data_IF_160595965138
#
_entry.id   IF_160595965138
#
_cell.length_a   1.000
_cell.length_b   1.000
_cell.length_c   1.000
_cell.angle_alpha   90.00
_cell.angle_beta   90.00
_cell.angle_gamma   90.00
#
_symmetry.space_group_name_H-M   'P 1'
#
loop_
_entity.id
_entity.type
_entity.pdbx_description
1 polymer ?
#
# COMPACT_ATOMS: atom_id res chain seq x y z
N UNK A 1 1.08 18.87 -0.87
CA UNK A 1 1.38 17.86 -1.88
C UNK A 1 0.55 16.80 -2.23
N UNK A 2 -0.28 17.05 -3.36
CA UNK A 2 -1.25 16.49 -4.25
C UNK A 2 -0.75 15.34 -4.94
N UNK A 3 -0.99 13.93 -4.12
CA UNK A 3 -0.65 12.99 -5.27
C UNK A 3 -1.84 12.12 -5.11
N UNK A 4 -3.27 12.74 -5.35
CA UNK A 4 -4.10 12.38 -6.34
C UNK A 4 -4.21 12.74 -7.30
N UNK A 5 -3.47 13.27 -8.05
CA UNK A 5 -3.89 13.77 -9.66
C UNK A 5 -2.64 13.49 -10.47
N UNK A 6 -1.86 12.15 -10.64
CA UNK A 6 -0.84 12.00 -11.49
C UNK A 6 -1.81 10.59 -12.15
N UNK A 7 -2.86 10.91 -12.24
CA UNK A 7 -3.70 10.00 -13.45
C UNK A 7 -3.57 9.85 -15.10
N UNK A 8 -1.33 9.33 -14.72
CA UNK A 8 -0.96 9.20 -16.49
C UNK A 8 -0.11 7.70 -15.59
N UNK A 9 -0.55 6.59 -15.21
CA UNK A 9 0.96 5.54 -15.44
C UNK A 9 0.65 5.09 -16.80
N UNK A 10 1.66 6.63 -17.51
CA UNK A 10 2.63 5.67 -18.68
C UNK A 10 3.82 5.09 -17.83
N UNK A 11 4.12 3.70 -18.17
CA UNK A 11 4.19 2.59 -17.43
C UNK A 11 6.01 2.67 -17.21
N UNK A 12 6.56 4.40 -17.37
CA UNK A 12 7.75 4.66 -17.10
C UNK A 12 8.01 6.16 -16.13
N UNK A 13 8.85 5.83 -15.01
CA UNK A 13 8.86 7.10 -14.26
C UNK A 13 10.56 7.83 -14.10
N UNK A 14 10.26 8.83 -13.93
CA UNK A 14 11.85 9.31 -13.54
C UNK A 14 12.27 9.01 -12.75
N UNK A 15 13.90 9.21 -12.60
CA UNK A 15 15.29 8.75 -11.42
C UNK A 15 14.73 9.19 -10.08
N UNK A 16 14.03 10.56 -10.50
CA UNK A 16 12.99 10.86 -8.80
C UNK A 16 12.44 10.14 -8.21
N UNK A 17 11.37 9.48 -8.81
CA UNK A 17 10.42 7.99 -8.30
C UNK A 17 11.47 7.61 -6.95
N UNK A 18 12.72 6.88 -7.20
CA UNK A 18 13.11 6.29 -6.16
C UNK A 18 13.11 6.97 -5.00
N UNK A 19 13.83 8.18 -5.20
CA UNK A 19 13.70 9.61 -4.20
C UNK A 19 12.37 9.60 -3.36
N UNK A 20 11.52 9.71 -4.16
CA UNK A 20 10.21 10.11 -3.82
C UNK A 20 9.78 8.99 -2.92
N UNK A 21 10.00 7.66 -3.16
CA UNK A 21 9.58 6.26 -2.67
C UNK A 21 10.31 6.16 -1.68
N UNK A 22 11.52 6.43 -1.39
CA UNK A 22 12.11 6.39 -0.53
C UNK A 22 11.73 7.51 0.95
N UNK A 23 11.26 8.47 0.40
CA UNK A 23 11.02 9.26 1.54
C UNK A 23 9.66 8.99 1.91
N UNK A 24 8.79 8.70 1.43
CA UNK A 24 7.59 8.19 1.32
C UNK A 24 6.89 6.94 2.23
N UNK A 25 7.63 5.99 1.89
CA UNK A 25 7.69 4.23 2.55
C UNK A 25 8.52 4.40 4.04
N UNK A 26 9.65 5.49 3.81
CA UNK A 26 9.96 5.44 5.14
C UNK A 26 10.40 6.38 5.93
N UNK A 27 8.96 7.78 5.58
CA UNK A 27 8.99 8.49 6.31
C UNK A 27 8.90 8.77 8.08
N UNK A 28 9.59 9.25 9.13
CA UNK A 28 10.57 10.09 8.54
C UNK A 28 12.04 9.48 8.56
N UNK A 29 11.75 8.39 8.84
CA UNK A 29 13.11 7.35 9.07
C UNK A 29 14.43 6.90 7.74
N UNK A 30 13.68 7.55 6.96
CA UNK A 30 14.36 7.37 5.71
C UNK A 30 15.30 8.61 5.36
N UNK A 31 15.11 10.35 6.20
CA UNK A 31 16.29 10.82 6.20
C UNK A 31 17.11 10.44 7.47
N UNK A 32 16.71 9.69 8.26
CA UNK A 32 17.53 9.58 9.39
C UNK A 32 18.95 8.32 8.59
N UNK A 33 17.88 7.29 7.76
CA UNK A 33 18.96 6.37 7.33
C UNK A 33 19.74 7.07 6.04
N UNK A 34 19.52 7.91 5.53
CA UNK A 34 20.73 8.55 4.57
C UNK A 34 21.34 9.19 4.93
N UNK A 35 21.39 10.10 6.00
CA UNK A 35 22.18 10.75 6.88
C UNK A 35 22.92 9.73 7.70
N UNK A 36 22.82 8.92 8.24
CA UNK A 36 23.88 8.26 8.78
C UNK A 36 24.81 7.07 7.85
N UNK A 37 23.94 7.00 7.27
CA UNK A 37 24.37 5.92 6.19
C UNK A 37 25.53 6.74 4.89
N UNK A 38 25.69 8.17 4.81
CA UNK A 38 26.73 8.93 4.67
C UNK A 38 27.65 9.26 5.64
N UNK A 39 27.67 9.18 6.60
CA UNK A 39 28.53 9.02 8.00
C UNK A 39 29.25 7.85 7.74
N UNK A 40 28.54 6.58 7.76
CA UNK A 40 29.40 5.21 7.64
C UNK A 40 30.12 4.90 6.18
N UNK A 41 29.68 5.66 5.55
CA UNK A 41 30.53 5.34 4.01
C UNK A 41 31.79 6.34 4.27
N UNK A 42 31.91 7.59 4.92
CA UNK A 42 32.68 8.63 5.23
C UNK A 42 33.47 7.59 6.25
N UNK A 43 33.18 6.75 6.76
CA UNK A 43 34.03 6.45 7.69
C UNK A 43 34.97 5.23 7.16
N UNK A 44 34.02 4.29 6.41
CA UNK A 44 34.48 2.99 5.54
C UNK A 44 35.53 3.66 4.52
N UNK A 45 35.53 5.17 4.25
CA UNK A 45 36.70 5.46 3.13
C UNK A 45 37.51 5.95 3.80
N UNK A 46 37.64 6.88 4.97
CA UNK A 46 38.60 6.98 5.49
C UNK A 46 39.61 5.91 6.07
N UNK A 47 39.04 4.64 6.68
CA UNK A 47 39.59 3.44 7.84
C UNK A 47 39.91 2.53 6.30
N UNK A 48 39.73 2.52 4.92
CA UNK A 48 40.10 1.90 3.91
C UNK A 48 42.03 2.51 3.45
N UNK A 49 41.95 3.68 3.93
CA UNK A 49 43.12 4.87 3.81
C UNK A 49 44.24 3.98 4.62
N UNK A 50 43.46 3.52 6.11
CA UNK A 50 44.72 2.56 7.05
C UNK A 50 44.95 1.51 6.54
N UNK A 51 43.86 0.61 6.10
CA UNK A 51 44.31 -0.91 5.81
C UNK A 51 43.38 -1.39 5.30
N UNK A 52 44.12 -2.38 4.40
CA UNK A 52 43.55 -3.22 3.73
C UNK A 52 42.02 -4.13 3.83
N UNK A 53 42.00 -4.39 4.69
CA UNK A 53 41.26 -6.15 5.39
C UNK A 53 39.71 -6.18 5.83
N UNK A 54 39.07 -4.85 5.47
CA UNK A 54 37.70 -5.29 6.16
C UNK A 54 36.72 -5.16 5.14
N UNK A 55 36.60 -5.99 4.17
CA UNK A 55 35.66 -6.47 3.00
C UNK A 55 34.24 -6.50 3.30
N UNK A 56 33.95 -6.73 4.91
CA UNK A 56 32.60 -7.17 5.30
C UNK A 56 32.38 -5.42 5.42
N UNK A 57 33.00 -4.68 5.79
CA UNK A 57 32.37 -3.34 6.40
C UNK A 57 31.44 -2.13 4.83
N UNK A 58 32.01 -2.96 3.52
CA UNK A 58 31.67 -2.32 2.11
C UNK A 58 30.94 -2.66 1.63
N UNK A 59 29.87 -4.64 2.02
CA UNK A 59 29.66 -4.81 1.10
C UNK A 59 27.90 -4.75 1.13
N UNK A 60 27.68 -3.92 2.05
CA UNK A 60 25.90 -3.10 2.41
C UNK A 60 26.29 -1.70 1.42
N UNK A 61 27.56 -1.07 1.37
CA UNK A 61 27.71 -0.14 0.29
C UNK A 61 27.47 -0.69 -1.33
N UNK A 62 28.12 -1.17 -1.72
CA UNK A 62 28.60 -2.36 -3.09
C UNK A 62 27.08 -2.87 -3.38
N UNK A 63 26.46 -3.23 -2.32
CA UNK A 63 25.49 -4.12 -3.02
C UNK A 63 24.27 -2.54 -3.42
N UNK A 64 24.26 -1.63 -2.03
CA UNK A 64 22.75 -0.56 -2.29
C UNK A 64 23.35 0.28 -3.55
N UNK A 65 24.94 0.48 -3.82
CA UNK A 65 24.91 1.12 -5.30
C UNK A 65 24.68 -0.05 -6.55
N UNK A 66 25.39 -0.93 -6.56
CA UNK A 66 25.11 -2.07 -7.63
C UNK A 66 23.87 -2.01 -8.02
N UNK A 67 22.71 -2.27 -6.66
CA UNK A 67 21.51 -2.86 -7.36
C UNK A 67 20.63 -1.07 -7.82
N UNK A 68 21.19 -0.10 -6.94
CA UNK A 68 20.36 0.97 -7.45
C UNK A 68 20.72 1.74 -8.81
N UNK A 69 22.24 1.29 -9.76
CA UNK A 69 22.67 1.76 -10.74
C UNK A 69 21.57 0.91 -11.30
N UNK A 70 21.53 -0.74 -11.19
CA UNK A 70 20.75 -1.45 -12.02
C UNK A 70 19.19 -0.96 -12.18
N UNK A 71 18.57 -0.60 -11.12
CA UNK A 71 17.16 -0.10 -10.98
C UNK A 71 16.93 1.24 -11.69
N UNK A 72 17.95 1.94 -11.35
CA UNK A 72 18.32 3.23 -11.80
C UNK A 72 18.01 3.29 -13.68
N UNK A 73 18.52 2.27 -13.95
CA UNK A 73 18.69 2.02 -15.92
C UNK A 73 17.57 1.36 -16.23
N UNK A 74 16.43 1.06 -15.48
CA UNK A 74 15.60 0.06 -16.05
C UNK A 74 14.57 1.58 -16.01
N UNK A 75 13.49 1.91 -17.36
CA UNK A 75 12.98 2.71 -17.75
C UNK A 75 11.64 2.88 -16.58
N UNK A 76 11.23 1.47 -16.64
CA UNK A 76 10.08 1.08 -15.68
C UNK A 76 10.73 0.73 -13.89
N UNK A 77 9.80 2.00 -13.38
CA UNK A 77 10.38 1.87 -11.89
C UNK A 77 9.04 1.60 -11.15
N UNK A 78 9.44 0.67 -9.70
CA UNK A 78 8.24 0.56 -8.66
C UNK A 78 9.08 0.73 -7.64
N UNK A 79 8.34 0.62 -6.51
CA UNK A 79 8.48 1.30 -5.10
C UNK A 79 9.16 -0.50 -4.63
N UNK A 80 8.47 -1.34 -5.40
CA UNK A 80 8.74 -3.10 -4.76
C UNK A 80 10.53 -3.49 -5.28
N UNK A 81 10.88 -2.60 -6.54
CA UNK A 81 12.21 -2.86 -6.59
C UNK A 81 13.42 -2.51 -6.04
N UNK A 82 12.93 -1.14 -5.32
CA UNK A 82 14.13 -1.29 -3.96
C UNK A 82 13.43 -2.17 -2.87
N UNK A 83 13.29 -3.39 -2.65
CA UNK A 83 12.99 -3.71 -1.86
C UNK A 83 14.24 -4.81 -1.41
N UNK A 84 14.43 -5.19 -2.31
CA UNK A 84 15.97 -5.96 -2.39
C UNK A 84 17.35 -5.52 -1.41
N UNK A 85 17.26 -3.89 -1.37
CA UNK A 85 18.64 -2.98 -0.91
C UNK A 85 18.05 -2.45 0.74
N UNK A 86 16.58 -2.59 0.83
CA UNK A 86 16.23 -1.90 2.13
C UNK A 86 17.16 -2.45 3.44
N UNK A 87 17.42 -3.44 3.61
CA UNK A 87 18.39 -4.58 4.43
C UNK A 87 19.96 -3.56 4.66
N UNK A 88 20.58 -3.39 3.36
CA UNK A 88 21.91 -2.59 3.38
C UNK A 88 21.69 -1.47 3.64
N UNK A 89 20.67 -0.52 3.25
CA UNK A 89 20.41 0.63 3.77
C UNK A 89 20.22 0.79 5.37
N UNK A 90 19.57 -0.05 6.40
CA UNK A 90 19.29 -0.40 7.51
C UNK A 90 20.80 -0.19 7.98
N UNK A 91 21.60 -1.33 7.64
CA UNK A 91 22.99 -1.83 8.39
C UNK A 91 23.55 -0.64 8.03
N UNK A 92 23.56 0.23 6.86
CA UNK A 92 24.62 1.75 6.95
C UNK A 92 24.32 2.54 7.52
N UNK A 93 23.29 2.53 8.08
CA UNK A 93 22.30 3.70 8.62
C UNK A 93 22.79 3.29 10.62
N UNK A 94 23.46 1.54 10.52
CA UNK A 94 23.57 1.34 11.91
C UNK A 94 24.78 0.86 11.96
N UNK A 95 25.60 1.11 11.25
CA UNK A 95 27.14 1.67 10.85
C UNK A 95 27.76 2.83 11.18
N UNK A 96 26.86 3.86 10.69
CA UNK A 96 27.35 5.31 10.99
C UNK A 96 27.06 5.62 12.60
N UNK A 97 25.55 5.65 12.75
CA UNK A 97 25.50 5.56 14.35
C UNK A 97 26.74 5.11 15.21
N UNK A 98 26.57 3.73 15.26
CA UNK A 98 28.64 3.08 15.67
C UNK A 98 29.40 3.54 15.23
N UNK A 99 29.81 4.57 14.22
CA UNK A 99 31.14 5.29 14.27
C UNK A 99 30.87 6.21 14.77
N UNK A 100 29.68 7.07 15.33
CA UNK A 100 29.31 8.34 15.92
C UNK A 100 29.45 7.78 17.13
N UNK A 101 29.17 6.92 17.72
CA UNK A 101 29.08 6.27 19.10
C UNK A 101 30.28 5.92 19.72
N UNK A 102 31.53 5.87 18.81
CA UNK A 102 33.08 5.89 19.31
C UNK A 102 33.33 7.29 19.93
N UNK A 103 32.88 8.33 19.66
CA UNK A 103 32.95 9.79 19.79
C UNK A 103 31.99 10.39 20.78
N UNK A 104 30.52 9.90 20.67
CA UNK A 104 29.62 10.67 21.36
C UNK A 104 28.58 9.32 21.91
N UNK A 105 28.87 8.57 22.55
CA UNK A 105 27.93 7.68 22.91
C UNK A 105 26.82 7.96 23.43
N UNK A 106 26.55 9.27 24.07
CA UNK A 106 25.34 9.94 24.69
C UNK A 106 24.43 10.40 23.19
N UNK A 107 25.27 10.66 22.63
CA UNK A 107 23.96 11.58 21.27
C UNK A 107 24.03 10.81 20.65
N UNK A 108 24.63 9.51 20.36
CA UNK A 108 24.14 7.90 19.68
C UNK A 108 23.14 7.39 20.44
N UNK A 109 23.07 6.77 21.89
CA UNK A 109 22.49 6.54 22.36
C UNK A 109 20.66 7.66 22.44
N UNK A 110 20.86 8.66 22.69
CA UNK A 110 19.52 9.74 22.49
C UNK A 110 19.42 9.39 20.76
N UNK A 111 19.65 9.70 19.47
CA UNK A 111 19.64 8.76 18.07
C UNK A 111 18.50 7.80 17.93
N UNK A 112 19.52 6.73 19.09
CA UNK A 112 18.71 5.38 18.48
C UNK A 112 17.48 5.86 19.47
N UNK A 113 17.22 5.81 20.50
CA UNK A 113 16.09 6.35 21.52
C UNK A 113 14.88 6.84 20.29
N UNK A 114 15.30 8.10 20.11
CA UNK A 114 14.17 9.01 18.98
C UNK A 114 14.06 8.05 17.32
N UNK A 115 14.71 7.51 17.03
CA UNK A 115 14.51 6.64 16.26
C UNK A 115 13.45 5.61 16.21
N UNK A 116 13.68 5.07 17.78
CA UNK A 116 12.58 3.72 18.07
C UNK A 116 11.18 4.76 18.41
N UNK A 117 11.84 5.77 18.73
CA UNK A 117 10.54 6.10 19.53
C UNK A 117 9.65 6.87 18.46
N UNK A 118 10.21 6.97 17.18
CA UNK A 118 9.65 7.93 16.10
C UNK A 118 9.55 6.71 15.40
N UNK A 119 9.77 5.40 14.89
CA UNK A 119 9.32 4.56 14.52
C UNK A 119 7.75 3.75 15.37
N UNK A 120 7.99 3.68 16.52
CA UNK A 120 6.82 3.55 17.08
C UNK A 120 5.54 4.40 17.16
N UNK A 121 5.46 5.43 16.84
CA UNK A 121 4.58 6.90 16.87
C UNK A 121 4.23 6.33 15.33
N UNK A 122 4.87 6.02 14.14
CA UNK A 122 4.93 5.75 13.14
C UNK A 122 3.72 4.59 12.63
N UNK A 123 3.95 3.54 13.75
CA UNK A 123 3.77 2.42 13.35
C UNK A 123 2.36 2.51 13.88
N UNK A 124 1.98 3.43 14.99
CA UNK A 124 1.00 3.13 15.80
C UNK A 124 -0.30 4.37 14.90
N UNK A 125 0.16 4.95 14.35
CA UNK A 125 -0.29 5.65 13.16
C UNK A 125 -0.64 5.08 12.31
N UNK A 126 0.12 4.10 11.72
CA UNK A 126 -0.53 3.17 10.88
C UNK A 126 -1.85 2.18 11.22
N UNK A 127 -1.71 1.67 12.17
CA UNK A 127 -2.90 0.43 12.62
C UNK A 127 -4.06 1.40 13.25
N UNK A 128 -4.17 2.83 14.03
CA UNK A 128 -4.73 3.51 14.06
C UNK A 128 -5.52 4.33 12.76
N UNK A 129 -4.67 4.83 12.42
CA UNK A 129 -5.32 5.63 11.52
C UNK A 129 -5.52 5.14 9.57
N UNK A 130 -5.08 3.64 9.31
CA UNK A 130 -5.74 2.76 8.22
C UNK A 130 -5.84 1.53 8.52
N UNK A 131 -6.03 1.18 9.44
CA UNK A 131 -6.46 0.23 9.85
C UNK A 131 -8.19 -0.78 10.05
N UNK A 132 -9.11 0.45 9.10
CA UNK A 132 -10.20 0.13 8.66
C UNK A 132 -10.50 -1.41 8.23
N UNK A 133 -9.86 -1.74 7.17
CA UNK A 133 -10.66 -3.12 6.42
C UNK A 133 -9.92 -4.25 7.05
N UNK A 134 -9.10 -4.32 8.30
CA UNK A 134 -9.34 -5.18 9.11
C UNK A 134 -10.37 -4.96 10.73
N UNK A 135 -10.81 -4.02 10.56
CA UNK A 135 -11.78 -4.09 11.43
C UNK A 135 -12.73 -4.48 11.07
N UNK A 136 -13.06 -4.94 9.97
CA UNK A 136 -14.79 -5.85 9.64
C UNK A 136 -14.81 -6.95 9.90
N UNK A 137 -15.78 -7.02 10.39
CA UNK A 137 -16.06 -8.56 10.63
C UNK A 137 -16.55 -9.28 9.56
N UNK A 138 -15.45 -10.02 9.04
CA UNK A 138 -16.28 -10.93 8.18
C UNK A 138 -16.39 -11.90 8.41
N UNK A 139 -16.17 -12.51 9.26
CA UNK A 139 -16.78 -13.51 9.77
C UNK A 139 -18.42 -13.80 10.52
N UNK A 140 -18.82 -12.70 10.74
CA UNK A 140 -20.40 -12.62 11.08
C UNK A 140 -21.24 -13.41 10.52
N UNK A 141 -21.74 -13.78 10.84
CA UNK A 141 -22.79 -15.03 10.03
C UNK A 141 -23.67 -14.46 9.24
N UNK A 142 -24.52 -13.38 9.45
CA UNK A 142 -25.63 -13.11 9.07
C UNK A 142 -24.82 -12.31 7.52
N UNK A 143 -23.17 -11.77 7.88
CA UNK A 143 -22.36 -11.19 6.26
C UNK A 143 -21.95 -12.47 5.62
N UNK A 144 -21.88 -13.67 6.07
CA UNK A 144 -21.33 -14.91 5.77
C UNK A 144 -22.79 -15.23 4.48
N UNK A 145 -23.59 -15.27 5.17
CA UNK A 145 -24.87 -15.59 4.73
C UNK A 145 -25.42 -14.63 3.24
N UNK A 146 -25.57 -13.57 3.89
CA UNK A 146 -25.68 -12.53 2.62
C UNK A 146 -24.80 -11.98 1.44
N UNK A 147 -23.57 -12.64 2.07
CA UNK A 147 -22.59 -12.70 0.36
C UNK A 147 -22.58 -14.06 -0.58
N UNK A 148 -23.14 -14.86 0.31
CA UNK A 148 -23.00 -15.92 -0.52
C UNK A 148 -23.70 -16.29 -1.68
N UNK A 149 -22.49 -16.72 -2.69
CA UNK A 149 -22.92 -16.95 -4.32
C UNK A 149 -23.39 -15.43 -4.58
N UNK A 150 -22.64 -14.35 -4.00
CA UNK A 150 -22.93 -12.95 -4.60
C UNK A 150 -21.92 -12.18 -5.11
N UNK A 151 -21.87 -11.17 -6.00
CA UNK A 151 -21.09 -10.25 -6.48
C UNK A 151 -20.41 -9.20 -5.43
N UNK A 152 -19.15 -9.03 -4.77
CA UNK A 152 -18.38 -7.65 -4.54
C UNK A 152 -17.63 -6.95 -4.92
N UNK A 153 -18.15 -5.86 -5.49
CA UNK A 153 -17.70 -5.08 -6.54
C UNK A 153 -16.50 -3.84 -6.08
N UNK A 154 -15.37 -3.46 -6.44
CA UNK A 154 -14.51 -3.15 -5.91
C UNK A 154 -14.03 -1.62 -7.02
N UNK A 155 -13.75 -0.80 -6.08
CA UNK A 155 -13.50 0.47 -7.11
C UNK A 155 -11.91 0.91 -6.65
N UNK A 156 -11.52 2.19 -6.82
CA UNK A 156 -10.62 2.97 -6.52
C UNK A 156 -10.14 2.53 -5.32
N UNK A 157 -10.06 1.83 -4.44
CA UNK A 157 -9.70 1.69 -2.96
C UNK A 157 -9.29 -0.57 -2.95
N UNK A 158 -9.24 -0.85 -4.31
CA UNK A 158 -9.42 -2.53 -4.74
C UNK A 158 -8.11 -2.79 -3.46
N UNK A 159 -6.94 -2.64 -3.85
CA UNK A 159 -5.86 -2.84 -3.07
C UNK A 159 -6.09 -2.72 -1.14
N UNK A 160 -7.12 -1.97 -0.99
CA UNK A 160 -7.32 -2.48 0.58
C UNK A 160 -8.58 -3.38 0.45
N UNK A 161 -9.40 -4.13 -0.37
CA UNK A 161 -9.86 -5.14 0.08
C UNK A 161 -9.54 -6.64 0.53
N UNK A 162 -10.38 -7.29 1.29
CA UNK A 162 -9.72 -9.02 1.77
C UNK A 162 -9.66 -9.42 0.71
N UNK A 163 -8.81 -10.42 0.44
CA UNK A 163 -8.77 -11.55 -0.37
C UNK A 163 -9.62 -12.42 -0.46
N UNK A 164 -9.89 -13.03 -1.95
CA UNK A 164 -10.84 -14.15 -1.56
C UNK A 164 -10.53 -15.26 -0.41
N UNK A 165 -9.46 -15.29 0.07
CA UNK A 165 -9.69 -16.70 1.28
C UNK A 165 -10.57 -15.98 2.55
N UNK A 166 -10.79 -15.03 2.65
CA UNK A 166 -11.48 -14.05 3.54
C UNK A 166 -13.31 -14.10 3.46
N UNK A 167 -13.43 -14.36 2.17
CA UNK A 167 -15.16 -14.05 1.63
C UNK A 167 -15.23 -15.65 1.15
N UNK A 168 -16.53 -16.23 1.47
CA UNK A 168 -17.18 -17.67 1.17
C UNK A 168 -17.09 -17.83 -0.33
N UNK A 169 -16.44 -18.80 -0.87
CA UNK A 169 -15.58 -19.77 -1.88
C UNK A 169 -16.59 -19.42 -2.99
N UNK A 170 -17.95 -18.94 -2.16
CA UNK A 170 -19.15 -18.56 -4.24
C UNK A 170 -19.38 -17.42 -4.42
N UNK A 171 -18.73 -16.21 -3.30
CA UNK A 171 -18.65 -15.02 -3.56
C UNK A 171 -17.59 -14.45 -4.48
N UNK A 172 -17.83 -13.71 -5.49
CA UNK A 172 -17.19 -13.47 -6.51
C UNK A 172 -16.92 -11.86 -6.34
N UNK A 173 -15.41 -11.47 -6.52
CA UNK A 173 -14.88 -9.94 -6.69
C UNK A 173 -14.74 -9.53 -7.82
N UNK A 174 -15.43 -8.35 -8.47
CA UNK A 174 -15.24 -7.85 -9.06
C UNK A 174 -14.49 -5.95 -9.59
N UNK A 175 -14.85 -5.77 -10.11
CA UNK A 175 -13.80 -4.06 -10.53
C UNK A 175 -15.07 -3.67 -11.27
N UNK A 176 -15.32 -2.41 -10.29
CA UNK A 176 -15.82 -1.28 -11.47
C UNK A 176 -15.27 -0.18 -12.02
N UNK A 177 -15.20 0.23 -12.53
CA UNK A 177 -14.50 1.60 -13.49
C UNK A 177 -14.80 3.11 -12.36
N UNK A 178 -14.00 3.25 -11.41
CA UNK A 178 -13.50 3.89 -10.59
C UNK A 178 -12.47 4.30 -10.11
N UNK A 179 -12.02 5.77 -10.59
CA UNK A 179 -10.48 6.67 -9.93
C UNK A 179 -9.38 6.27 -10.58
N UNK A 180 -9.18 4.54 -10.62
CA UNK A 180 -8.29 3.54 -10.62
C UNK A 180 -7.99 3.80 -12.61
N UNK A 181 -6.59 4.12 -12.97
CA UNK A 181 -6.67 3.92 -14.79
C UNK A 181 -5.34 2.86 -14.87
N UNK A 182 -4.74 2.51 -14.07
CA UNK A 182 -3.70 1.30 -14.33
C UNK A 182 -4.84 -0.33 -14.41
N UNK A 183 -3.33 -1.09 -15.03
CA UNK A 183 -3.82 -2.35 -15.11
C UNK A 183 -3.84 -3.02 -13.73
N UNK A 184 -5.11 -3.71 -13.75
CA UNK A 184 -5.89 -4.39 -12.68
C UNK A 184 -5.31 -6.16 -12.86
N UNK A 185 -5.23 -7.18 -11.77
CA UNK A 185 -5.66 -8.33 -11.75
C UNK A 185 -6.53 -9.10 -12.86
N UNK A 186 -6.28 -10.12 -13.46
CA UNK A 186 -7.26 -10.98 -14.02
C UNK A 186 -7.74 -12.03 -13.14
N UNK A 187 -8.86 -12.25 -13.35
CA UNK A 187 -9.28 -13.76 -12.81
C UNK A 187 -8.36 -15.15 -13.32
N UNK A 188 -8.21 -15.85 -12.57
CA UNK A 188 -7.94 -17.01 -13.19
C UNK A 188 -8.67 -17.76 -13.71
N UNK A 189 -8.02 -18.59 -15.05
CA UNK A 189 -8.97 -19.29 -16.34
C UNK A 189 -9.83 -20.70 -15.13
N UNK A 190 -11.10 -20.85 -15.16
CA UNK A 190 -11.55 -22.00 -14.56
C UNK A 190 -10.72 -23.35 -15.12
N UNK A 191 -10.56 -24.31 -13.92
CA UNK A 191 -10.02 -25.61 -14.81
C UNK A 191 -11.20 -26.60 -14.32
N UNK A 192 -11.55 -27.50 -15.14
CA UNK A 192 -12.51 -28.74 -14.97
C UNK A 192 -11.59 -29.73 -14.64
N UNK A 193 -10.30 -29.84 -14.53
CA UNK A 193 -9.47 -31.02 -14.21
C UNK A 193 -9.70 -31.18 -12.74
N UNK A 194 -10.06 -32.54 -13.51
CA UNK A 194 -10.51 -33.17 -11.45
C UNK A 194 -9.28 -33.59 -10.49
N UNK A 195 -7.65 -33.32 -10.93
CA UNK A 195 -6.79 -33.46 -9.73
C UNK A 195 -6.46 -32.18 -9.23
N UNK A 196 -6.14 -32.39 -7.76
CA UNK A 196 -5.71 -30.61 -7.25
C UNK A 196 -4.55 -29.82 -8.15
N UNK A 197 -3.57 -30.61 -8.48
CA UNK A 197 -2.19 -30.18 -9.10
C UNK A 197 -2.28 -30.25 -10.66
N UNK A 198 -3.58 -30.70 -10.85
CA UNK A 198 -3.72 -30.06 -12.54
C UNK A 198 -5.03 -29.20 -12.50
N UNK A 199 -4.94 -28.75 -11.73
CA UNK A 199 -6.43 -27.49 -11.18
C UNK A 199 -5.24 -26.39 -11.70
N UNK A 200 -4.68 -26.19 -10.51
CA UNK A 200 -3.25 -25.54 -10.60
C UNK A 200 -2.71 -25.42 -11.65
N UNK A 201 -1.92 -26.24 -12.18
CA UNK A 201 -1.29 -25.85 -13.27
C UNK A 201 -1.70 -25.48 -14.43
N UNK A 202 -3.41 -26.39 -14.59
CA UNK A 202 -4.14 -25.34 -15.86
C UNK A 202 -4.16 -24.17 -15.46
N UNK A 203 -4.66 -23.48 -14.37
CA UNK A 203 -4.99 -21.75 -13.91
C UNK A 203 -3.90 -20.77 -14.01
N UNK A 204 -2.99 -21.53 -14.24
CA UNK A 204 -1.02 -20.91 -13.34
C UNK A 204 -0.33 -20.45 -14.69
N UNK A 205 -1.04 -21.69 -15.88
CA UNK A 205 -0.10 -21.67 -16.97
C UNK A 205 -1.17 -21.24 -18.52
N UNK A 206 -2.54 -20.82 -18.12
CA UNK A 206 -3.06 -20.45 -18.87
C UNK A 206 -2.61 -19.00 -19.32
N UNK A 207 -1.81 -18.97 -20.63
CA UNK A 207 -1.29 -17.87 -20.98
C UNK A 207 -2.30 -16.87 -22.45
N UNK A 208 -3.35 -16.28 -21.80
CA UNK A 208 -3.82 -15.48 -22.57
C UNK A 208 -3.22 -14.01 -22.52
N UNK A 209 -2.36 -13.75 -23.52
CA UNK A 209 -1.54 -12.48 -23.07
C UNK A 209 -2.52 -11.42 -24.13
N UNK A 210 -3.64 -11.20 -24.59
CA UNK A 210 -4.37 -10.77 -24.73
C UNK A 210 -5.06 -9.80 -23.54
N UNK A 211 -5.05 -10.38 -22.35
CA UNK A 211 -5.33 -9.85 -21.55
C UNK A 211 -4.08 -8.90 -20.55
N UNK A 212 -3.55 -8.73 -20.94
CA UNK A 212 -2.46 -7.76 -20.48
C UNK A 212 -1.75 -7.38 -20.82
N UNK A 213 -1.34 -5.91 -21.37
CA UNK A 213 -0.86 -4.80 -22.13
C UNK A 213 0.79 -4.74 -21.15
N UNK A 214 1.81 -4.14 -22.01
CA UNK A 214 3.17 -3.96 -21.08
C UNK A 214 3.68 -2.72 -21.17
N UNK A 215 2.27 -1.52 -21.16
CA UNK A 215 2.39 -0.34 -21.10
C UNK A 215 1.54 -0.21 -19.17
N UNK A 216 1.18 -1.10 -18.39
CA UNK A 216 0.73 -0.75 -17.36
C UNK A 216 -0.62 0.24 -17.80
N UNK A 217 -1.33 -0.11 -18.96
CA UNK A 217 -2.73 0.53 -18.98
C UNK A 217 -3.94 -0.27 -19.09
N UNK A 218 -4.54 0.60 -18.50
CA UNK A 218 -5.87 0.53 -18.05
C UNK A 218 -6.55 -0.62 -19.01
N UNK A 219 -7.05 -2.05 -18.64
CA UNK A 219 -7.89 -2.60 -19.53
C UNK A 219 -9.43 -3.21 -19.42
N UNK A 220 -10.25 -2.14 -20.66
CA UNK A 220 -12.10 -2.32 -19.93
C UNK A 220 -12.78 -3.63 -19.92
N UNK A 221 -11.88 -4.86 -20.02
CA UNK A 221 -12.16 -6.13 -20.03
C UNK A 221 -12.50 -6.51 -18.46
N UNK A 222 -11.57 -5.82 -17.74
CA UNK A 222 -11.34 -5.77 -16.04
C UNK A 222 -12.74 -5.45 -15.61
N UNK A 223 -13.98 -4.59 -15.87
CA UNK A 223 -14.32 -3.76 -14.99
C UNK A 223 -15.29 -4.47 -15.79
N UNK A 224 -16.83 -4.85 -14.65
CA UNK A 224 -18.29 -5.07 -14.74
C UNK A 224 -19.00 -3.52 -14.61
N UNK A 225 -20.31 -3.58 -14.79
CA UNK A 225 -21.12 -2.35 -15.09
C UNK A 225 -21.82 -2.68 -13.25
N UNK A 226 -21.73 -1.35 -12.61
CA UNK A 226 -22.17 -1.37 -11.26
C UNK A 226 -23.52 -2.07 -11.36
N UNK A 227 -24.44 -2.47 -12.41
CA UNK A 227 -26.21 -2.90 -11.99
C UNK A 227 -25.59 -4.40 -11.83
N UNK A 228 -24.58 -5.23 -12.04
CA UNK A 228 -23.77 -6.48 -12.23
C UNK A 228 -23.27 -6.90 -10.68
N UNK A 229 -22.82 -5.67 -9.50
CA UNK A 229 -22.88 -5.90 -8.15
C UNK A 229 -24.22 -6.15 -7.26
N UNK A 230 -23.99 -6.87 -6.38
CA UNK A 230 -24.70 -7.30 -4.99
C UNK A 230 -24.67 -6.37 -4.04
N UNK A 231 -23.14 -6.29 -3.73
CA UNK A 231 -22.29 -5.06 -2.69
C UNK A 231 -21.50 -4.11 -3.40
N UNK A 232 -20.99 -3.23 -2.49
CA UNK A 232 -19.70 -2.80 -3.12
C UNK A 232 -19.05 -2.22 -1.69
N UNK A 233 -17.67 -2.40 -1.56
CA UNK A 233 -17.05 -2.33 -0.72
C UNK A 233 -15.75 -1.16 -0.87
N UNK A 234 -16.06 0.09 -0.17
CA UNK A 234 -15.04 1.50 0.14
C UNK A 234 -15.32 2.35 0.40
N UNK A 235 -14.49 3.36 0.74
CA UNK A 235 -14.32 4.69 1.17
C UNK A 235 -16.00 5.40 1.15
N UNK A 236 -16.05 5.27 -0.46
CA UNK A 236 -17.34 6.74 -0.55
C UNK A 236 -18.34 5.52 -1.38
N UNK A 237 -19.34 4.94 -0.85
CA UNK A 237 -20.43 4.14 -1.75
C UNK A 237 -20.42 4.98 -3.20
N UNK A 238 -19.76 4.56 -4.33
CA UNK A 238 -19.89 4.47 -5.73
C UNK A 238 -21.35 5.15 -6.43
N UNK A 239 -21.89 4.54 -5.61
CA UNK A 239 -23.35 5.56 -5.97
C UNK A 239 -23.98 5.60 -4.32
N UNK A 240 -24.18 6.39 -3.32
CA UNK A 240 -24.25 7.15 -2.21
C UNK A 240 -26.13 6.84 -2.66
N UNK A 241 -26.79 6.95 -3.20
CA UNK A 241 -28.39 7.20 -3.75
C UNK A 241 -28.76 5.81 -4.13
N UNK A 242 -28.13 4.83 -4.03
CA UNK A 242 -28.53 3.80 -4.46
C UNK A 242 -27.86 2.39 -3.05
N UNK A 243 -27.60 2.83 -2.61
CA UNK A 243 -26.77 1.78 -1.76
C UNK A 243 -26.90 2.02 -0.36
N UNK A 244 -27.38 1.15 0.39
CA UNK A 244 -27.61 1.09 1.95
C UNK A 244 -26.22 0.38 2.36
N UNK A 245 -25.38 0.94 3.64
CA UNK A 245 -24.62 0.04 4.55
C UNK A 245 -25.35 -1.29 5.21
N UNK A 246 -24.18 -1.80 5.20
CA UNK A 246 -24.45 -2.75 5.89
C UNK A 246 -24.03 -2.93 7.45
N UNK A 247 -25.42 -3.62 8.29
CA UNK A 247 -25.21 -2.82 9.77
C UNK A 247 -24.06 -3.29 10.41
N UNK A 248 -23.03 -3.04 11.14
CA UNK A 248 -22.09 -2.92 11.77
C UNK A 248 -20.57 -3.14 10.98
N UNK A 249 -20.60 -3.60 9.38
CA UNK A 249 -19.71 -3.35 8.50
C UNK A 249 -19.16 -2.10 7.86
N UNK A 250 -18.43 -1.55 8.73
CA UNK A 250 -17.80 0.16 8.65
C UNK A 250 -17.34 0.33 9.36
N UNK A 251 -15.82 0.60 9.11
CA UNK A 251 -14.79 1.31 9.78
C UNK A 251 -14.25 2.59 9.43
N UNK A 252 -13.82 3.10 10.60
CA UNK A 252 -13.48 5.03 10.42
C UNK A 252 -11.80 4.65 9.89
N UNK A 253 -11.83 5.32 8.79
CA UNK A 253 -9.65 5.29 8.50
C UNK A 253 -9.79 7.03 8.34
N UNK A 254 -8.42 7.68 8.15
CA UNK A 254 -8.04 8.93 7.54
C UNK A 254 -8.38 9.07 6.31
N UNK A 255 -8.79 10.20 5.91
CA UNK A 255 -9.04 10.92 4.83
C UNK A 255 -7.40 11.26 4.30
N UNK A 256 -6.70 10.61 2.98
CA UNK A 256 -5.60 11.16 2.71
C UNK A 256 -5.63 12.45 1.95
N UNK A 257 -6.48 12.63 1.12
CA UNK A 257 -6.35 14.18 0.30
C UNK A 257 -7.05 14.81 1.09
N UNK A 258 -7.75 15.27 2.26
CA UNK A 258 -8.51 16.17 2.67
C UNK A 258 -7.19 16.21 4.06
N UNK A 259 -6.33 15.59 4.82
CA UNK A 259 -5.47 15.65 5.96
C UNK A 259 -4.33 15.86 5.40
N UNK A 260 -3.46 16.63 6.44
CA UNK A 260 -2.36 16.87 5.79
C UNK A 260 -0.97 16.46 5.73
N UNK A 261 -0.34 16.00 5.53
CA UNK A 261 1.18 15.14 5.23
C UNK A 261 1.59 15.35 7.21
N UNK A 262 2.05 16.30 7.54
CA UNK A 262 2.72 15.77 8.88
C UNK A 262 1.10 15.03 9.89
N UNK A 263 0.37 15.50 9.95
CA UNK A 263 -1.08 14.99 10.48
C UNK A 263 -1.26 13.72 10.68
N UNK A 264 -0.83 13.15 9.20
CA UNK A 264 -1.00 11.97 8.40
C UNK A 264 0.21 10.81 8.68
N UNK A 265 1.08 11.48 8.78
CA UNK A 265 2.84 10.55 8.87
C UNK A 265 2.61 9.99 10.77
N UNK A 266 3.19 10.71 11.26
CA UNK A 266 3.32 9.77 12.51
C UNK A 266 2.41 10.48 14.11
N UNK A 267 1.85 9.59 14.64
CA UNK A 267 0.78 9.59 15.81
C UNK A 267 1.43 10.24 16.92
N UNK A 268 0.25 11.28 17.47
CA UNK A 268 1.02 12.36 17.95
C UNK A 268 -0.01 12.71 19.20
N UNK A 269 -0.24 11.99 20.14
CA UNK A 269 -1.33 11.52 21.23
C UNK A 269 -1.57 13.10 22.06
N UNK A 270 -0.39 14.06 21.97
CA UNK A 270 -0.82 15.16 23.11
C UNK A 270 -0.49 16.26 22.10
N UNK A 271 -0.14 16.34 20.81
CA UNK A 271 -0.65 17.67 20.01
C UNK A 271 -1.70 18.15 19.16
N UNK A 272 -2.68 18.73 20.10
CA UNK A 272 -4.12 19.26 19.46
C UNK A 272 -3.98 20.27 17.72
N UNK A 273 -3.32 20.83 17.51
CA UNK A 273 -2.78 21.18 16.63
C UNK A 273 -3.08 20.23 15.50
N UNK A 274 -2.24 19.71 15.35
CA UNK A 274 -2.28 18.53 14.58
C UNK A 274 -3.66 17.64 14.19
N UNK A 275 -3.98 17.15 15.59
CA UNK A 275 -5.09 16.35 15.78
C UNK A 275 -6.26 17.04 15.03
N UNK A 276 -6.19 18.30 15.18
CA UNK A 276 -7.48 19.12 14.61
C UNK A 276 -7.17 19.36 13.29
N UNK A 277 -6.63 18.52 12.54
CA UNK A 277 -6.29 18.51 10.98
C UNK A 277 -6.56 17.21 10.65
N UNK A 278 -7.49 16.11 11.41
CA UNK A 278 -7.53 15.06 10.72
C UNK A 278 -9.34 15.21 10.36
N UNK A 279 -9.19 14.47 9.15
CA UNK A 279 -10.53 14.88 8.53
C UNK A 279 -10.31 13.07 8.56
N UNK A 280 -11.51 12.31 8.87
CA UNK A 280 -12.24 10.91 8.70
C UNK A 280 -12.96 10.69 7.96
N UNK A 281 -13.21 9.59 7.32
CA UNK A 281 -13.94 8.83 6.68
C UNK A 281 -14.24 7.75 6.69
N UNK A 282 -15.37 6.93 6.38
CA UNK A 282 -16.08 5.62 6.79
C UNK A 282 -15.06 4.61 5.48
N UNK A 283 -14.95 3.50 5.76
CA UNK A 283 -14.74 2.36 5.00
C UNK A 283 -15.68 1.21 5.24
N UNK A 284 -16.36 0.94 4.51
CA UNK A 284 -17.71 0.16 4.26
C UNK A 284 -18.14 -0.75 3.39
N UNK A 285 -18.71 -1.66 3.64
CA UNK A 285 -19.56 -2.44 3.03
C UNK A 285 -21.17 -2.01 2.64
N UNK A 286 -21.33 -1.95 1.62
CA UNK A 286 -22.27 -1.18 1.20
C UNK A 286 -23.79 -2.77 0.02
N UNK A 287 -24.48 -2.83 0.61
CA UNK A 287 -25.64 -3.42 -0.06
C UNK A 287 -26.03 -2.67 -1.41
N UNK A 288 -26.09 -3.17 -2.54
CA UNK A 288 -26.29 -2.16 -3.85
C UNK A 288 -27.68 -2.48 -4.12
N UNK A 289 -28.79 -1.59 -4.53
CA UNK A 289 -30.63 -1.85 -4.60
C UNK A 289 -30.45 -1.60 -6.18
N UNK A 290 -31.02 -3.25 -6.30
CA UNK A 290 -30.64 -3.00 -8.17
C UNK A 290 -32.37 -2.58 -8.29
N UNK A 291 -33.01 -2.53 -7.43
CA UNK A 291 -34.33 -1.58 -7.66
C UNK A 291 -34.53 -0.53 -8.00
N UNK A 292 -35.12 0.49 -9.24
CA UNK A 292 -35.86 1.16 -9.92
C UNK A 292 -36.39 1.94 -8.70
N UNK A 293 -35.81 3.39 -8.12
CA UNK A 293 -36.63 4.05 -7.31
C UNK A 293 -37.90 3.85 -6.88
N UNK A 294 -38.04 3.50 -6.06
CA UNK A 294 -39.53 3.44 -5.14
C UNK A 294 -39.24 5.53 -4.77
N UNK A 295 -40.51 6.35 -5.94
CA UNK A 295 -40.65 7.47 -5.38
C UNK A 295 -41.01 7.73 -4.28
N UNK A 296 -40.65 7.51 -3.23
CA UNK A 296 -41.20 8.39 -2.18
C UNK A 296 -41.46 9.65 -2.43
N UNK A 297 -42.54 9.94 -2.33
CA UNK A 297 -43.15 11.57 -2.59
C UNK A 297 -43.12 12.36 -1.44
N UNK A 298 -42.05 12.85 -1.73
CA UNK A 298 -42.10 14.19 -1.08
C UNK A 298 -43.36 14.98 -0.87
N UNK A 299 -44.28 14.36 0.21
CA UNK A 299 -45.64 14.83 0.36
C UNK A 299 -44.83 15.65 1.52
N UNK A 300 -45.11 17.21 1.36
CA UNK A 300 -44.97 18.11 2.35
C UNK A 300 -43.72 18.15 3.13
#
# INVERSE_FOLDING_TARGET
MSFATSRRSTGTEPATYYLKSLLLNWTPLGVFAAAFGLVAITHQFRSSLELPAATSGHAPTTMALLWLAVMLAQPHKEERFLSPIYPAVALLAAQGVAAMAHRARIVALLVVVGIVAIGALRSLALVRYYGAPLQLDWNRHDVVEALEGKTVCLGNDWFLAPGHWVLPNTTRIEFVKHGFEGQLPAHFAPSNATSSMARIVHGTMAHDHALFNDANRMELSRFVDLNECDFILGRDAITVARSKVVEGMCASMLHLEKTTLLARVIFHPAFAPLAQQHVWQQYCLYQHSNSTPEVRDMVE
#
